data_IF_491815240215
#
_entry.id   IF_491815240215
#
_cell.length_a   1.000
_cell.length_b   1.000
_cell.length_c   1.000
_cell.angle_alpha   90.00
_cell.angle_beta   90.00
_cell.angle_gamma   90.00
#
_symmetry.space_group_name_H-M   'P 1'
#
loop_
_entity.id
_entity.type
_entity.pdbx_description
1 polymer ?
#
# COMPACT_ATOMS: atom_id res chain seq x y z
N UNK A 1 16.26 -8.09 -15.06
CA UNK A 1 15.94 -7.37 -13.97
C UNK A 1 16.67 -6.08 -13.99
N UNK A 2 15.49 -4.87 -15.03
CA UNK A 2 16.14 -3.36 -15.29
C UNK A 2 16.39 -2.29 -13.65
N UNK A 3 16.99 -1.60 -13.57
CA UNK A 3 17.07 -0.58 -12.51
C UNK A 3 15.85 0.04 -12.28
N UNK A 4 14.96 0.40 -13.02
CA UNK A 4 13.57 0.14 -13.09
C UNK A 4 12.88 -0.14 -12.15
N UNK A 5 12.60 -1.77 -12.35
CA UNK A 5 12.19 -2.71 -11.58
C UNK A 5 12.99 -2.77 -10.58
N UNK A 6 14.10 -2.75 -10.31
CA UNK A 6 14.68 -2.45 -8.90
C UNK A 6 14.24 -0.92 -7.97
N UNK A 7 14.20 -0.06 -8.57
CA UNK A 7 13.46 0.87 -7.96
C UNK A 7 11.83 0.84 -7.73
N UNK A 8 11.30 0.39 -8.44
CA UNK A 8 10.07 0.12 -8.13
C UNK A 8 9.82 -0.60 -7.03
N UNK A 9 10.39 -2.20 -7.16
CA UNK A 9 10.67 -3.33 -5.84
C UNK A 9 10.95 -2.13 -4.42
N UNK A 10 12.50 -1.59 -4.78
CA UNK A 10 12.50 -0.92 -3.34
C UNK A 10 11.35 -0.31 -2.77
N UNK A 11 11.00 0.62 -3.60
CA UNK A 11 10.14 1.66 -3.45
C UNK A 11 8.38 0.82 -2.41
N UNK A 12 7.98 -0.38 -3.62
CA UNK A 12 7.15 -0.87 -2.74
C UNK A 12 7.28 -1.53 -1.41
N UNK A 13 8.33 -2.34 -1.47
CA UNK A 13 8.92 -2.70 -0.13
C UNK A 13 9.04 -1.51 0.95
N UNK A 14 9.88 -0.35 0.79
CA UNK A 14 10.36 0.19 1.52
C UNK A 14 8.43 1.01 2.30
N UNK A 15 7.15 1.41 1.07
CA UNK A 15 6.35 1.49 1.45
C UNK A 15 5.45 0.59 2.46
N UNK A 16 5.55 -0.58 2.20
CA UNK A 16 5.47 -1.84 3.12
C UNK A 16 5.93 -2.00 4.58
N UNK A 17 6.75 -1.94 4.37
CA UNK A 17 7.65 -1.56 5.82
C UNK A 17 7.03 -0.51 6.51
N UNK A 18 6.97 0.54 5.96
CA UNK A 18 6.60 1.89 6.85
C UNK A 18 4.91 1.52 7.21
N UNK A 19 4.11 1.07 6.41
CA UNK A 19 2.50 0.50 6.65
C UNK A 19 2.97 -0.24 7.81
N UNK A 20 3.88 -1.33 7.63
CA UNK A 20 3.81 -2.43 9.02
C UNK A 20 4.39 -1.60 10.57
N UNK A 21 5.27 -0.78 9.98
CA UNK A 21 5.82 -0.08 11.12
C UNK A 21 4.75 0.80 12.22
N UNK A 22 3.84 2.00 11.02
CA UNK A 22 2.90 2.21 11.36
C UNK A 22 1.71 1.99 12.24
N UNK A 23 1.59 0.35 11.99
CA UNK A 23 0.27 -0.24 12.84
C UNK A 23 0.80 -1.06 13.48
N UNK A 24 1.99 -1.08 13.75
CA UNK A 24 2.32 -1.83 15.14
C UNK A 24 2.30 -0.82 15.99
N UNK A 25 2.87 0.36 16.04
CA UNK A 25 3.37 1.91 16.54
C UNK A 25 1.81 2.32 17.20
N UNK A 26 0.42 1.81 16.49
CA UNK A 26 -0.81 1.92 16.56
C UNK A 26 -1.13 1.09 17.74
N UNK A 27 -0.28 0.14 17.68
CA UNK A 27 -0.61 -1.15 19.21
C UNK A 27 -1.19 -2.19 18.53
N UNK A 28 -1.18 -2.48 16.68
CA UNK A 28 -1.46 -3.93 16.29
C UNK A 28 -2.64 -4.44 16.90
N UNK A 29 -3.76 -3.20 16.65
CA UNK A 29 -5.30 -3.77 17.19
C UNK A 29 -5.90 -4.94 16.90
N UNK A 30 -5.58 -5.41 15.70
CA UNK A 30 -6.27 -6.40 14.66
C UNK A 30 -5.45 -7.71 15.00
N UNK A 31 -4.70 -8.01 15.66
CA UNK A 31 -3.62 -9.04 16.56
C UNK A 31 -4.66 -9.84 16.99
N UNK A 32 -5.62 -10.19 17.65
CA UNK A 32 -7.17 -10.59 18.36
C UNK A 32 -7.60 -11.34 17.27
N UNK A 33 -7.62 -10.61 15.91
CA UNK A 33 -9.26 -11.53 15.27
C UNK A 33 -8.86 -13.02 14.41
N UNK A 34 -9.81 -13.33 14.61
CA UNK A 34 -9.78 -14.89 13.71
C UNK A 34 -9.36 -14.28 12.50
N UNK A 35 -8.67 -15.48 11.49
CA UNK A 35 -8.91 -14.74 10.16
C UNK A 35 -9.89 -14.37 9.56
N UNK A 36 -11.18 -15.27 9.37
CA UNK A 36 -12.70 -14.74 8.78
C UNK A 36 -12.58 -13.08 9.21
N UNK A 37 -12.61 -13.06 10.23
CA UNK A 37 -12.71 -11.73 11.03
C UNK A 37 -11.94 -10.36 9.92
N UNK A 38 -10.73 -11.30 10.07
CA UNK A 38 -9.37 -9.92 9.45
C UNK A 38 -10.03 -9.89 8.01
N UNK A 39 -10.40 -11.31 7.18
CA UNK A 39 -10.52 -11.55 5.51
C UNK A 39 -12.14 -10.42 5.73
N UNK A 40 -12.83 -10.38 6.58
CA UNK A 40 -14.36 -9.95 6.55
C UNK A 40 -14.13 -8.03 6.64
N UNK A 41 -12.90 -7.48 7.70
CA UNK A 41 -12.14 -6.56 7.59
C UNK A 41 -11.75 -5.98 6.51
N UNK A 42 -10.66 -6.81 6.03
CA UNK A 42 -10.06 -6.32 4.71
C UNK A 42 -10.70 -6.14 3.45
N UNK A 43 -11.74 -6.48 3.43
CA UNK A 43 -12.86 -6.80 2.09
C UNK A 43 -13.51 -5.58 2.17
N UNK A 44 -14.37 -5.52 3.55
CA UNK A 44 -14.79 -4.20 3.84
C UNK A 44 -14.20 -3.20 3.51
N UNK A 45 -12.95 -2.93 3.74
CA UNK A 45 -12.42 -1.38 3.63
C UNK A 45 -12.00 -1.67 2.40
N UNK A 46 -11.34 -2.55 1.42
CA UNK A 46 -11.39 -2.36 0.12
C UNK A 46 -12.50 -1.73 -0.45
N UNK A 47 -13.20 -2.51 -0.45
CA UNK A 47 -14.68 -1.83 -0.72
C UNK A 47 -15.25 -0.83 -0.66
N UNK A 48 -15.08 0.27 0.32
CA UNK A 48 -15.42 1.23 0.98
C UNK A 48 -13.82 2.54 0.06
N UNK A 49 -12.78 1.97 0.15
CA UNK A 49 -11.75 2.36 -0.79
C UNK A 49 -12.52 3.14 -1.95
N UNK A 50 -12.15 1.41 -2.57
CA UNK A 50 -13.53 1.57 -3.78
C UNK A 50 -14.59 2.28 -4.30
N UNK A 51 -15.40 2.54 -3.29
CA UNK A 51 -16.35 3.27 -3.50
C UNK A 51 -15.49 4.80 -3.78
N UNK A 52 -15.33 5.44 -2.30
CA UNK A 52 -14.31 6.34 -2.36
C UNK A 52 -13.10 6.68 -1.81
N UNK A 53 -12.52 7.11 -2.91
CA UNK A 53 -11.19 6.71 -3.13
C UNK A 53 -10.31 7.88 -1.98
N UNK A 54 -11.16 8.74 -1.29
CA UNK A 54 -10.55 9.99 -0.09
C UNK A 54 -10.95 9.50 0.65
N UNK A 55 -11.81 8.53 1.56
CA UNK A 55 -12.06 7.73 2.78
C UNK A 55 -10.51 7.65 3.24
N UNK A 56 -9.63 8.31 4.35
CA UNK A 56 -8.78 8.17 4.63
C UNK A 56 -9.05 6.91 5.64
N UNK A 57 -10.03 6.86 6.61
CA UNK A 57 -10.52 6.18 7.08
C UNK A 57 -10.76 4.69 6.78
N UNK A 58 -11.14 4.55 6.03
CA UNK A 58 -11.20 3.16 5.01
C UNK A 58 -9.96 2.13 4.88
N UNK A 59 -8.97 3.99 4.22
CA UNK A 59 -7.74 3.28 3.89
C UNK A 59 -6.99 3.07 4.77
N UNK A 60 -6.91 3.83 6.05
CA UNK A 60 -6.37 3.11 7.23
C UNK A 60 -6.90 1.62 7.77
N UNK A 61 -7.91 1.26 7.40
CA UNK A 61 -8.18 0.21 8.18
C UNK A 61 -7.52 -0.77 6.74
N UNK A 62 -7.75 -0.50 5.57
CA UNK A 62 -7.40 -1.01 4.61
C UNK A 62 -5.69 -1.58 4.68
N UNK A 63 -4.63 -0.74 4.98
CA UNK A 63 -3.59 -1.06 4.93
C UNK A 63 -3.06 -1.37 6.74
N UNK A 64 -4.05 -1.52 7.58
CA UNK A 64 -4.04 -2.14 8.83
C UNK A 64 -4.08 -3.23 8.64
N UNK A 65 -5.55 -3.89 8.00
CA UNK A 65 -5.63 -5.26 7.94
C UNK A 65 -4.41 -5.87 6.96
N UNK A 66 -4.16 -5.22 5.83
CA UNK A 66 -3.06 -5.93 5.27
C UNK A 66 -1.77 -5.62 5.70
N UNK A 67 -1.00 -4.71 7.03
CA UNK A 67 0.12 -5.36 7.43
C UNK A 67 -0.37 -6.24 8.56
N UNK A 68 -1.63 -6.75 9.08
CA UNK A 68 -1.78 -7.98 10.06
C UNK A 68 -1.77 -9.31 9.35
N UNK A 69 -2.13 -8.94 7.74
CA UNK A 69 -1.92 -10.46 7.11
C UNK A 69 -0.47 -10.53 6.57
N UNK A 70 0.54 -9.56 6.27
CA UNK A 70 1.69 -9.63 5.89
C UNK A 70 2.10 -9.78 7.40
N UNK A 71 2.19 -9.55 8.79
CA UNK A 71 3.24 -10.02 9.78
C UNK A 71 2.41 -11.57 10.17
N UNK A 72 1.59 -11.59 9.47
CA UNK A 72 0.64 -13.73 9.75
C UNK A 72 1.58 -14.26 9.38
N UNK A 73 1.89 -14.26 7.79
CA UNK A 73 1.98 -14.45 6.43
C UNK A 73 1.62 -15.16 6.08
N UNK A 74 0.02 -15.04 5.88
CA UNK A 74 -0.92 -15.00 4.96
C UNK A 74 -1.26 -14.18 4.28
N UNK A 75 -1.58 -14.64 3.02
CA UNK A 75 -2.43 -13.98 1.49
C UNK A 75 -3.74 -13.59 1.85
N UNK A 76 -3.53 -11.90 2.03
CA UNK A 76 -4.96 -11.40 1.66
C UNK A 76 -6.06 -12.51 1.00
N UNK A 77 -7.38 -12.13 1.20
CA UNK A 77 -7.95 -12.76 -0.41
C UNK A 77 -8.44 -11.66 -0.99
N UNK A 78 -7.37 -11.67 -2.24
CA UNK A 78 -7.49 -10.71 -3.03
C UNK A 78 -8.76 -11.51 -4.13
N UNK A 79 -8.28 -12.54 -4.34
CA UNK A 79 -9.33 -13.30 -5.27
C UNK A 79 -11.05 -12.83 -5.16
N UNK A 80 -11.44 -11.96 -4.03
CA UNK A 80 -12.72 -11.91 -3.62
C UNK A 80 -12.90 -9.98 -3.58
N UNK A 81 -11.83 -9.36 -4.60
CA UNK A 81 -11.79 -7.81 -4.95
C UNK A 81 -11.30 -7.51 -6.25
N UNK A 82 -11.53 -8.73 -7.38
CA UNK A 82 -10.78 -8.33 -8.24
C UNK A 82 -11.55 -6.97 -9.09
N UNK A 83 -12.67 -6.59 -8.98
CA UNK A 83 -13.56 -4.98 -8.96
C UNK A 83 -13.04 -4.39 -8.66
N UNK A 84 -13.15 -4.22 -7.51
CA UNK A 84 -12.40 -3.16 -6.48
C UNK A 84 -10.92 -3.08 -6.99
N UNK A 85 -9.80 -4.07 -7.10
CA UNK A 85 -8.77 -3.48 -7.55
C UNK A 85 -8.88 -3.11 -8.35
N UNK A 86 -9.56 -3.35 -9.74
CA UNK A 86 -9.59 -2.72 -11.22
C UNK A 86 -9.89 -0.88 -11.16
N UNK A 87 -11.15 -0.92 -9.95
CA UNK A 87 -11.64 0.46 -9.71
C UNK A 87 -10.54 1.51 -9.49
N UNK A 88 -9.55 0.83 -8.18
CA UNK A 88 -8.85 1.89 -7.59
C UNK A 88 -7.52 1.70 -8.32
N UNK A 89 -7.38 0.87 -9.61
CA UNK A 89 -6.17 0.88 -10.44
C UNK A 89 -6.17 1.31 -11.59
N UNK A 90 -7.72 1.81 -11.92
CA UNK A 90 -8.31 3.10 -13.15
C UNK A 90 -7.94 4.11 -11.98
N UNK A 91 -8.13 4.53 -11.13
CA UNK A 91 -8.89 5.73 -10.58
C UNK A 91 -7.01 6.45 -10.18
N UNK A 92 -6.31 5.89 -9.55
CA UNK A 92 -4.91 5.68 -9.96
C UNK A 92 -4.11 6.36 -10.64
N UNK A 93 -4.31 5.37 -12.32
CA UNK A 93 -4.09 6.02 -13.09
C UNK A 93 -4.56 7.39 -13.78
N UNK A 94 -6.14 7.81 -13.56
CA UNK A 94 -6.39 8.96 -13.85
C UNK A 94 -6.01 9.85 -13.00
N UNK A 95 -5.60 9.37 -11.69
CA UNK A 95 -4.51 10.59 -11.08
C UNK A 95 -3.57 11.33 -11.22
N UNK A 96 -2.58 10.08 -12.07
CA UNK A 96 -1.48 10.39 -12.83
C UNK A 96 -1.43 11.08 -13.40
N UNK A 97 -2.17 11.24 -14.90
CA UNK A 97 -2.76 11.27 -16.05
C UNK A 97 -2.97 12.77 -15.71
N UNK A 98 -3.99 13.02 -15.11
CA UNK A 98 -4.13 14.69 -14.43
C UNK A 98 -3.00 15.27 -13.57
N UNK A 99 -1.77 14.77 -12.81
CA UNK A 99 -1.27 15.47 -12.38
C UNK A 99 0.07 16.74 -13.41
N UNK A 100 0.30 17.43 -12.67
CA UNK A 100 1.31 18.43 -13.45
C UNK A 100 2.63 18.04 -13.44
N UNK A 101 2.97 18.20 -14.87
CA UNK A 101 4.56 17.21 -14.92
C UNK A 101 5.63 18.18 -13.81
N UNK A 102 5.25 19.08 -13.24
CA UNK A 102 6.71 19.32 -12.00
C UNK A 102 6.08 18.83 -10.74
N UNK A 103 5.06 18.28 -10.52
CA UNK A 103 4.53 17.18 -9.73
C UNK A 103 5.40 16.07 -9.43
N UNK A 104 5.17 15.46 -10.95
CA UNK A 104 5.42 14.01 -11.24
C UNK A 104 6.99 14.00 -11.03
N UNK A 105 7.33 15.19 -11.12
CA UNK A 105 9.19 15.55 -11.38
C UNK A 105 9.98 15.50 -10.14
N UNK A 106 8.82 15.92 -9.11
CA UNK A 106 9.55 16.03 -7.76
C UNK A 106 8.77 14.96 -7.23
N UNK A 107 8.19 13.80 -7.65
CA UNK A 107 7.75 12.75 -6.97
C UNK A 107 8.70 11.80 -7.41
N UNK A 108 9.72 11.65 -8.80
CA UNK A 108 10.63 11.14 -9.33
C UNK A 108 11.63 11.59 -8.67
N UNK A 109 11.71 12.29 -8.44
CA UNK A 109 13.37 12.88 -7.71
C UNK A 109 13.22 12.24 -6.35
N UNK A 110 12.32 12.36 -5.38
CA UNK A 110 12.54 12.01 -3.85
C UNK A 110 12.30 10.17 -4.47
N UNK A 111 11.68 9.77 -4.94
CA UNK A 111 11.75 8.47 -5.27
C UNK A 111 13.23 8.01 -5.40
N UNK A 112 14.38 8.39 -6.43
CA UNK A 112 15.33 8.51 -6.99
C UNK A 112 16.38 8.72 -5.50
N UNK A 113 16.13 9.63 -4.82
CA UNK A 113 16.47 9.99 -3.55
C UNK A 113 16.81 9.04 -2.42
N UNK A 114 15.49 8.43 -1.84
CA UNK A 114 15.49 7.36 -1.29
C UNK A 114 16.12 6.17 -1.39
N UNK A 115 16.23 5.63 -3.19
CA UNK A 115 16.98 4.59 -3.48
C UNK A 115 18.28 5.12 -3.33
N UNK A 116 18.87 5.88 -3.51
CA UNK A 116 20.00 5.98 -3.51
C UNK A 116 20.99 6.04 -2.25
N UNK A 117 20.00 6.51 -1.10
CA UNK A 117 20.29 6.61 0.11
C UNK A 117 20.03 5.27 0.81
N UNK A 118 19.23 4.55 0.16
CA UNK A 118 19.52 2.92 0.79
C UNK A 118 20.72 2.40 0.22
N UNK A 119 21.05 2.51 -0.91
CA UNK A 119 21.88 1.81 -1.32
C UNK A 119 23.23 1.99 -1.12
N UNK A 120 23.68 3.65 -0.54
CA UNK A 120 25.06 4.13 0.58
C UNK A 120 24.82 3.76 1.34
N UNK A 121 23.54 3.11 2.35
CA UNK A 121 24.01 2.26 3.68
C UNK A 121 24.29 1.15 3.60
N UNK A 122 24.25 0.37 2.13
CA UNK A 122 24.39 -1.07 2.52
C UNK A 122 25.75 -1.28 2.16
N UNK A 123 26.68 -0.39 2.03
CA UNK A 123 28.67 -0.89 1.51
C UNK A 123 29.03 -0.42 2.99
#
# INVERSE_FOLDING_TARGET
MDDADRLANHELAHDTLRKSQDYIGRGRHLQGLANSDLEFEFISSVRLVARDGNDAASRLAMNDAQAEFDLRGVSPPFDQIGPEITIMARRGRDKIAAMPSEELDRIEDGINERYRDAASRRQ
#
